data_IF_685910230917
#
_entry.id   IF_685910230917
#
_cell.length_a   1.000
_cell.length_b   1.000
_cell.length_c   1.000
_cell.angle_alpha   90.00
_cell.angle_beta   90.00
_cell.angle_gamma   90.00
#
_symmetry.space_group_name_H-M   'P 1'
#
loop_
_entity.id
_entity.type
_entity.pdbx_description
1 polymer ?
#
# COMPACT_ATOMS: atom_id res chain seq x y z
N UNK A 1 -9.63 5.06 -9.44
CA UNK A 1 -9.19 3.55 -9.53
C UNK A 1 -9.38 2.99 -8.15
N UNK A 2 -10.19 2.39 -8.53
CA UNK A 2 -10.74 1.47 -7.09
C UNK A 2 -9.50 0.48 -6.73
N UNK A 3 -9.26 0.40 -5.18
CA UNK A 3 -8.37 -0.42 -4.51
C UNK A 3 -9.27 -1.92 -3.95
N UNK A 4 -9.13 -2.78 -4.36
CA UNK A 4 -9.64 -4.04 -4.22
C UNK A 4 -8.60 -5.12 -3.26
N UNK A 5 -9.50 -5.40 -2.17
CA UNK A 5 -8.55 -6.02 -1.10
C UNK A 5 -7.59 -7.67 -2.09
N UNK A 6 -6.98 -8.40 -1.83
CA UNK A 6 -6.25 -9.17 -2.21
C UNK A 6 -7.28 -10.25 -1.38
N UNK A 7 -7.49 -11.27 -2.34
CA UNK A 7 -8.53 -12.87 -1.88
C UNK A 7 -6.70 -13.01 -1.21
N UNK A 8 -7.33 -14.20 -0.36
CA UNK A 8 -5.88 -15.34 0.30
C UNK A 8 -5.48 -15.92 -0.91
N UNK A 9 -6.14 -16.75 -2.17
CA UNK A 9 -5.25 -17.18 -3.23
C UNK A 9 -4.80 -16.50 -3.71
N UNK A 10 -5.24 -15.11 -3.87
CA UNK A 10 -4.34 -13.93 -4.60
C UNK A 10 -2.96 -14.02 -4.33
N UNK A 11 -2.98 -14.06 -2.74
CA UNK A 11 -1.93 -13.18 -1.84
C UNK A 11 -1.11 -14.47 -2.18
N UNK A 12 -1.70 -15.82 -2.54
CA UNK A 12 -0.78 -16.84 -2.30
C UNK A 12 0.18 -17.11 -3.36
N UNK A 13 -0.32 -16.76 -4.86
CA UNK A 13 -0.14 -16.79 -5.84
C UNK A 13 0.92 -16.06 -6.16
N UNK A 14 0.92 -14.63 -5.84
CA UNK A 14 1.45 -13.37 -5.60
C UNK A 14 3.08 -13.45 -4.84
N UNK A 15 2.68 -14.01 -3.94
CA UNK A 15 3.67 -14.61 -2.91
C UNK A 15 5.11 -15.41 -3.79
N UNK A 16 4.38 -16.92 -4.44
CA UNK A 16 5.32 -17.58 -4.99
C UNK A 16 5.19 -17.27 -6.29
N UNK A 17 5.14 -15.82 -6.58
CA UNK A 17 5.63 -15.38 -8.26
C UNK A 17 4.62 -16.17 -9.30
N UNK A 18 3.59 -16.96 -9.09
CA UNK A 18 3.06 -17.39 -10.21
C UNK A 18 1.38 -17.34 -10.23
N UNK A 19 1.37 -17.08 -11.49
CA UNK A 19 -0.08 -16.15 -12.24
C UNK A 19 -0.63 -17.28 -12.28
N UNK A 20 -2.37 -17.71 -11.78
CA UNK A 20 -3.23 -18.36 -12.11
C UNK A 20 -3.53 -17.80 -13.46
N UNK A 21 -4.95 -18.64 -14.13
CA UNK A 21 -5.32 -18.51 -15.53
C UNK A 21 -5.80 -17.22 -15.30
N UNK A 22 -6.90 -16.59 -14.48
CA UNK A 22 -7.66 -15.54 -14.72
C UNK A 22 -6.46 -14.34 -14.33
N UNK A 23 -5.34 -14.47 -13.65
CA UNK A 23 -4.79 -13.14 -13.36
C UNK A 23 -3.87 -12.89 -14.57
N UNK A 24 -4.14 -11.31 -14.46
CA UNK A 24 -3.57 -10.41 -15.67
C UNK A 24 -2.56 -9.36 -14.72
N UNK A 25 -1.27 -9.97 -14.61
CA UNK A 25 -0.21 -9.20 -14.53
C UNK A 25 0.35 -8.25 -15.21
N UNK A 26 0.82 -7.11 -15.16
CA UNK A 26 1.58 -6.19 -15.65
C UNK A 26 2.93 -7.28 -15.75
N UNK A 27 3.32 -6.49 -17.09
CA UNK A 27 5.22 -6.92 -16.83
C UNK A 27 5.84 -6.72 -15.47
N UNK A 28 6.99 -7.02 -14.93
CA UNK A 28 7.49 -7.02 -13.63
C UNK A 28 6.47 -7.14 -12.50
N UNK A 29 5.15 -7.11 -12.61
CA UNK A 29 4.73 -7.99 -11.67
C UNK A 29 4.59 -9.22 -11.18
N UNK A 30 4.91 -10.01 -9.83
CA UNK A 30 4.93 -8.95 -8.84
C UNK A 30 6.93 -8.57 -8.56
N UNK A 31 6.70 -7.57 -7.75
CA UNK A 31 8.58 -6.68 -7.64
C UNK A 31 8.32 -7.67 -6.50
N UNK A 32 9.37 -7.65 -5.42
CA UNK A 32 9.45 -8.14 -4.06
C UNK A 32 8.99 -7.23 -3.17
N UNK A 33 8.67 -6.09 -3.27
CA UNK A 33 7.58 -5.27 -2.57
C UNK A 33 6.67 -5.68 -2.44
N UNK A 34 5.61 -6.52 -3.31
CA UNK A 34 4.70 -6.98 -3.82
C UNK A 34 4.63 -8.33 -3.00
N UNK A 35 5.42 -8.65 -3.14
CA UNK A 35 5.82 -10.37 -2.71
C UNK A 35 5.78 -10.49 -1.13
N UNK A 36 6.77 -9.49 -0.05
CA UNK A 36 7.14 -9.77 0.90
C UNK A 36 4.98 -9.55 1.72
N UNK A 37 4.93 -8.30 1.43
CA UNK A 37 3.70 -8.18 2.07
C UNK A 37 2.46 -9.38 2.04
N UNK A 38 2.22 -9.54 0.86
CA UNK A 38 1.82 -11.01 0.82
C UNK A 38 2.21 -12.10 1.35
N UNK A 39 3.22 -12.43 1.96
CA UNK A 39 3.58 -13.36 2.60
C UNK A 39 3.60 -13.11 4.14
N UNK A 40 3.55 -11.71 4.57
CA UNK A 40 3.28 -11.62 5.94
C UNK A 40 2.40 -11.82 6.19
N UNK A 41 0.94 -11.16 5.38
CA UNK A 41 -0.42 -11.41 5.33
C UNK A 41 -1.01 -12.78 5.46
N UNK A 42 -0.39 -13.60 4.74
CA UNK A 42 -0.52 -15.21 4.73
C UNK A 42 -0.02 -15.83 5.98
N UNK A 43 1.02 -15.27 6.83
CA UNK A 43 1.10 -15.65 8.05
C UNK A 43 0.82 -15.00 9.58
N UNK A 44 0.17 -14.40 9.08
CA UNK A 44 -0.66 -14.00 10.10
C UNK A 44 -1.64 -14.56 10.65
N UNK A 45 -2.08 -14.55 12.03
CA UNK A 45 -2.51 -15.78 12.84
C UNK A 45 -4.34 -15.00 12.32
N UNK A 46 -4.46 -14.00 12.00
CA UNK A 46 -6.12 -13.29 12.03
C UNK A 46 -5.76 -12.93 10.58
N UNK A 47 -7.45 -12.68 9.83
CA UNK A 47 -7.40 -12.37 8.70
C UNK A 47 -7.04 -10.80 8.88
N UNK A 48 -6.15 -9.85 8.61
CA UNK A 48 -6.08 -8.52 9.08
C UNK A 48 -6.68 -7.61 8.18
N UNK A 49 -8.03 -7.98 7.71
CA UNK A 49 -8.79 -7.09 6.87
C UNK A 49 -9.44 -5.99 7.74
N UNK A 50 -10.11 -4.93 7.50
CA UNK A 50 -9.28 -3.86 6.56
C UNK A 50 -7.80 -3.81 6.07
N UNK A 51 -7.27 -4.22 7.08
CA UNK A 51 -5.44 -3.14 7.06
C UNK A 51 -4.82 -4.19 6.63
N UNK A 52 -5.41 -4.69 5.57
CA UNK A 52 -3.99 -6.03 4.72
C UNK A 52 -3.72 -5.76 3.18
N UNK A 53 -3.67 -5.85 2.31
CA UNK A 53 -3.04 -5.60 0.84
C UNK A 53 -4.07 -5.36 0.23
N UNK A 54 -3.91 -4.42 -0.85
CA UNK A 54 -4.77 -4.22 -1.60
C UNK A 54 -4.25 -4.09 -2.95
N UNK A 55 -5.02 -4.13 -4.12
CA UNK A 55 -4.26 -4.53 -5.65
C UNK A 55 -4.39 -3.22 -6.15
N UNK A 56 -3.28 -2.77 -7.07
CA UNK A 56 -3.35 -1.37 -8.03
C UNK A 56 -3.61 -2.23 -8.98
N UNK A 57 -4.90 -1.77 -9.43
CA UNK A 57 -5.02 -2.85 -10.90
C UNK A 57 -5.84 -1.60 -12.01
N UNK A 58 -5.25 -0.81 -12.67
CA UNK A 58 -6.27 0.08 -13.14
C UNK A 58 -6.77 -0.53 -14.49
N UNK A 59 -7.63 0.12 -15.18
CA UNK A 59 -8.54 -0.43 -16.14
C UNK A 59 -7.40 -0.38 -16.98
N UNK A 60 -7.32 -1.64 -17.58
CA UNK A 60 -6.71 -2.13 -19.58
C UNK A 60 -5.12 -2.17 -19.07
N UNK A 61 -4.85 -2.01 -17.63
CA UNK A 61 -3.30 -2.36 -17.16
C UNK A 61 -3.21 -3.51 -16.66
N UNK A 62 -3.81 -3.94 -16.31
CA UNK A 62 -3.69 -5.12 -15.58
C UNK A 62 -2.96 -4.86 -13.58
N UNK A 63 -2.44 -5.99 -13.02
CA UNK A 63 -1.91 -5.55 -11.79
C UNK A 63 -0.80 -5.38 -12.04
N UNK A 64 -0.87 -3.90 -11.35
CA UNK A 64 0.64 -3.09 -11.80
C UNK A 64 1.38 -2.72 -10.11
N UNK A 65 0.60 -3.28 -8.71
CA UNK A 65 1.34 -2.75 -7.80
C UNK A 65 0.70 -3.29 -6.69
N UNK A 66 1.07 -2.84 -5.90
CA UNK A 66 0.15 -3.15 -4.33
C UNK A 66 0.13 -1.77 -3.21
N UNK A 67 -0.92 -2.00 -2.48
CA UNK A 67 -0.48 -1.01 -1.38
C UNK A 67 -1.52 -1.84 -0.55
N UNK A 68 -0.97 -0.95 0.97
CA UNK A 68 -1.68 -1.75 2.06
C UNK A 68 -0.90 -1.03 3.47
N UNK A 69 -1.22 -1.99 4.83
CA UNK A 69 -1.28 -2.02 5.98
C UNK A 69 0.23 -2.43 6.23
N UNK A 70 1.10 -2.14 7.46
CA UNK A 70 2.02 -3.46 7.88
C UNK A 70 1.03 -3.85 9.51
N UNK A 71 -0.18 -4.00 9.40
CA UNK A 71 -1.01 -4.41 10.26
C UNK A 71 -1.91 -3.69 10.94
N UNK A 72 -2.64 -4.10 12.07
CA UNK A 72 -3.98 -3.32 12.50
C UNK A 72 -3.79 -2.20 13.10
N UNK A 73 -4.30 -1.63 13.45
CA UNK A 73 -4.19 0.00 14.56
C UNK A 73 -3.33 -0.12 15.90
N UNK A 74 -2.16 0.26 16.27
CA UNK A 74 -1.41 0.41 17.55
C UNK A 74 -3.15 0.85 18.27
N UNK A 75 -2.61 0.63 20.00
CA UNK A 75 -3.54 0.97 20.84
C UNK A 75 -3.54 2.49 21.10
N UNK A 76 -2.81 3.24 20.29
CA UNK A 76 -2.98 4.64 20.27
C UNK A 76 -3.47 4.77 18.69
N UNK A 77 -4.20 3.95 18.10
CA UNK A 77 -4.44 4.45 16.51
C UNK A 77 -3.84 4.77 15.99
N UNK A 78 -2.61 3.93 15.36
CA UNK A 78 -1.54 4.69 14.15
C UNK A 78 -1.52 3.01 13.59
N UNK A 79 -1.29 3.65 12.08
CA UNK A 79 -1.20 2.49 11.45
C UNK A 79 0.11 2.88 10.37
N UNK A 80 0.34 2.17 9.52
CA UNK A 80 2.00 2.45 8.83
C UNK A 80 1.34 1.71 7.66
N UNK A 81 1.60 2.90 6.60
CA UNK A 81 1.04 2.45 5.01
C UNK A 81 2.00 2.21 3.93
N UNK A 82 2.32 0.86 2.88
CA UNK A 82 2.71 1.01 1.88
C UNK A 82 2.69 1.07 1.13
N UNK A 83 2.97 1.89 -0.17
CA UNK A 83 2.62 0.94 -1.41
C UNK A 83 3.75 1.28 -2.88
N UNK A 84 3.31 0.61 -4.17
CA UNK A 84 4.33 0.74 -5.40
C UNK A 84 3.56 0.25 -6.21
N UNK A 85 4.32 0.43 -7.46
CA UNK A 85 4.01 -0.06 -8.35
C UNK A 85 5.01 -0.70 -9.35
N UNK A 86 4.63 -1.47 -10.54
CA UNK A 86 6.10 -1.93 -11.71
C UNK A 86 6.45 -0.24 -12.22
N UNK A 87 7.76 0.32 -12.92
CA UNK A 87 7.89 0.96 -13.66
C UNK A 87 7.01 1.65 -14.26
N UNK A 88 6.73 1.01 -15.16
CA UNK A 88 6.08 1.23 -16.06
C UNK A 88 4.57 1.62 -16.21
N UNK A 89 3.97 1.74 -14.78
CA UNK A 89 2.83 2.21 -14.03
C UNK A 89 3.01 3.48 -13.65
N UNK A 90 4.24 3.93 -13.50
CA UNK A 90 4.71 5.15 -12.75
C UNK A 90 4.48 6.56 -13.70
N UNK A 91 3.97 7.87 -12.92
CA UNK A 91 3.22 9.18 -13.39
C UNK A 91 2.01 9.63 -13.73
N UNK A 92 0.79 7.97 -13.76
CA UNK A 92 -0.16 8.32 -14.27
C UNK A 92 -1.50 8.80 -12.84
N UNK A 93 -0.55 9.04 -11.45
CA UNK A 93 -1.00 9.23 -10.60
C UNK A 93 -1.70 7.95 -9.86
N UNK A 94 -1.79 6.71 -10.07
CA UNK A 94 -1.96 5.42 -9.57
C UNK A 94 -1.34 5.61 -7.87
N UNK A 95 0.03 5.98 -7.56
CA UNK A 95 0.02 5.51 -6.24
C UNK A 95 -1.00 6.95 -5.13
N UNK A 96 -1.18 8.11 -6.10
CA UNK A 96 -1.71 9.46 -5.19
C UNK A 96 -2.84 8.20 -4.63
N UNK A 97 -3.53 8.13 -5.85
CA UNK A 97 -5.06 7.53 -5.70
C UNK A 97 -5.03 5.99 -4.68
N UNK A 98 -4.01 5.48 -4.84
CA UNK A 98 -4.19 4.30 -4.01
C UNK A 98 -3.78 4.85 -2.47
N UNK A 99 -2.96 5.79 -2.41
CA UNK A 99 -2.58 5.96 -0.53
C UNK A 99 -4.14 6.99 -0.14
N UNK A 100 -4.68 7.32 -0.96
CA UNK A 100 -6.29 8.21 -0.95
C UNK A 100 -7.21 7.13 -0.52
N UNK A 101 -7.20 5.89 -1.13
CA UNK A 101 -8.33 4.49 -1.12
C UNK A 101 -7.50 4.14 0.68
N UNK A 102 -6.48 4.21 0.87
CA UNK A 102 -5.99 3.44 2.58
C UNK A 102 -6.55 4.33 3.13
N UNK A 103 -6.48 6.08 3.34
CA UNK A 103 -7.17 6.50 3.88
C UNK A 103 -8.15 6.64 4.35
N UNK A 104 -9.24 6.87 3.24
CA UNK A 104 -10.38 6.19 3.27
C UNK A 104 -10.90 4.96 4.16
N UNK A 105 -10.12 3.88 3.61
CA UNK A 105 -10.56 2.42 4.81
C UNK A 105 -10.21 3.09 6.04
N UNK A 106 -9.25 3.96 6.34
CA UNK A 106 -8.81 4.53 7.60
C UNK A 106 -10.05 5.03 8.42
N UNK A 107 -10.20 5.84 7.63
CA UNK A 107 -11.80 7.00 8.23
C UNK A 107 -13.68 5.87 8.09
N UNK A 108 -13.18 5.08 7.33
CA UNK A 108 -14.32 3.67 7.64
C UNK A 108 -14.05 3.31 8.93
N UNK A 109 -13.06 2.93 9.05
CA UNK A 109 -12.96 2.12 9.75
C UNK A 109 -13.19 2.81 11.56
N UNK A 110 -12.83 4.27 11.87
CA UNK A 110 -13.18 5.12 13.14
C UNK A 110 -12.40 4.72 13.75
N UNK A 111 -10.94 3.76 14.16
CA UNK A 111 -9.96 3.28 14.84
C UNK A 111 -8.98 4.09 14.54
N UNK A 112 -8.48 5.19 13.91
CA UNK A 112 -7.53 5.32 13.45
C UNK A 112 -7.26 6.53 13.16
N UNK A 113 -6.46 6.95 14.13
CA UNK A 113 -5.88 8.64 14.42
C UNK A 113 -5.07 9.14 13.78
N UNK A 114 -3.77 8.13 13.24
CA UNK A 114 -2.29 8.56 12.68
C UNK A 114 -2.15 7.38 11.63
N UNK A 115 -1.70 7.65 10.04
CA UNK A 115 -1.50 6.82 9.54
C UNK A 115 -0.04 7.43 9.14
N UNK A 116 0.89 6.75 9.37
CA UNK A 116 2.48 6.49 8.95
C UNK A 116 3.19 5.89 7.56
N UNK A 117 4.18 6.83 7.00
CA UNK A 117 4.82 6.31 5.70
C UNK A 117 5.80 6.89 5.89
N UNK A 118 6.79 5.96 5.25
CA UNK A 118 8.11 6.43 5.17
C UNK A 118 8.59 6.43 3.54
N UNK A 119 9.75 6.85 3.18
CA UNK A 119 10.39 7.34 1.62
C UNK A 119 11.73 7.14 1.90
N UNK A 120 12.27 6.59 1.09
CA UNK A 120 13.84 6.32 0.40
C UNK A 120 14.26 8.22 0.15
N UNK A 121 15.54 8.49 0.54
CA UNK A 121 15.60 10.30 0.79
C UNK A 121 15.54 10.31 -0.97
N UNK A 122 16.12 9.56 -1.89
CA UNK A 122 16.11 9.67 -3.11
C UNK A 122 14.55 9.90 -4.12
N UNK A 123 13.64 9.34 -3.41
CA UNK A 123 12.52 8.80 -3.72
C UNK A 123 11.34 10.21 -3.59
N UNK A 124 11.68 11.07 -4.10
CA UNK A 124 11.21 12.46 -4.22
C UNK A 124 9.55 11.99 -5.31
N UNK A 125 9.09 11.22 -5.89
CA UNK A 125 8.04 10.82 -6.18
C UNK A 125 6.79 10.24 -5.48
N UNK A 126 7.56 9.00 -4.92
CA UNK A 126 6.52 8.91 -3.32
C UNK A 126 6.64 10.20 -2.59
N UNK A 127 7.50 11.13 -2.56
CA UNK A 127 7.52 11.78 -0.68
C UNK A 127 6.06 12.91 -1.61
N UNK A 128 5.97 13.54 -3.11
CA UNK A 128 4.74 13.87 -3.63
C UNK A 128 3.54 13.22 -3.32
N UNK A 129 3.93 12.20 -3.83
CA UNK A 129 2.40 11.31 -3.52
C UNK A 129 1.87 11.56 -1.63
N UNK A 130 2.64 11.45 -1.13
CA UNK A 130 2.35 11.78 0.22
C UNK A 130 2.24 13.35 0.28
N UNK A 131 2.49 14.19 0.30
CA UNK A 131 2.47 15.08 0.55
C UNK A 131 1.06 15.83 -0.44
N UNK A 132 1.27 15.17 -1.46
CA UNK A 132 -0.62 15.46 -2.08
C UNK A 132 -1.56 15.18 -1.50
N UNK A 133 -1.57 14.28 -0.53
CA UNK A 133 -2.11 13.63 0.19
C UNK A 133 -2.43 14.37 1.60
N UNK A 134 -2.06 15.15 2.19
CA UNK A 134 -1.75 15.96 3.14
C UNK A 134 -0.92 15.23 4.31
N UNK A 135 -0.14 14.18 4.01
CA UNK A 135 1.10 13.94 5.13
C UNK A 135 1.91 14.96 5.32
N UNK A 136 2.69 14.96 6.16
CA UNK A 136 3.56 16.51 6.96
C UNK A 136 4.87 15.35 7.02
N UNK A 137 6.28 16.10 6.84
CA UNK A 137 7.09 15.09 7.39
C UNK A 137 7.58 15.65 8.40
N UNK A 138 7.89 14.80 9.06
CA UNK A 138 8.05 14.65 10.66
C UNK A 138 9.58 14.40 10.96
N UNK A 139 10.15 13.61 10.04
CA UNK A 139 11.74 12.95 10.53
C UNK A 139 12.46 12.86 9.68
N UNK A 140 13.34 13.08 9.69
CA UNK A 140 14.32 12.30 8.96
C UNK A 140 15.33 11.65 9.21
N UNK A 141 16.10 10.83 8.96
CA UNK A 141 17.57 9.53 8.98
C UNK A 141 18.49 9.40 7.86
N UNK A 142 19.54 9.17 7.90
CA UNK A 142 20.44 9.24 6.49
C UNK A 142 19.80 8.81 5.58
N UNK A 143 18.80 7.44 5.92
CA UNK A 143 18.51 6.68 4.43
C UNK A 143 16.87 7.26 4.32
N UNK A 144 15.88 7.43 5.19
CA UNK A 144 14.50 7.72 5.01
C UNK A 144 14.11 9.26 5.60
N UNK A 145 13.06 9.54 4.75
CA UNK A 145 11.70 10.59 5.59
C UNK A 145 10.70 10.20 6.01
N UNK A 146 10.45 10.24 7.45
CA UNK A 146 9.25 9.62 7.89
C UNK A 146 7.94 10.82 7.78
N UNK A 147 6.56 10.24 7.20
CA UNK A 147 5.62 11.33 7.22
C UNK A 147 4.35 10.41 7.67
N UNK A 148 3.67 11.71 8.30
CA UNK A 148 2.42 11.32 9.47
C UNK A 148 1.43 12.14 8.99
N UNK A 149 0.45 11.61 8.66
CA UNK A 149 -1.20 12.15 8.43
C UNK A 149 -2.30 12.38 9.84
N UNK A 150 -2.32 12.94 10.15
CA UNK A 150 -3.63 12.68 11.78
C UNK A 150 -5.20 12.90 10.79
N UNK A 151 -5.67 12.11 11.45
CA UNK A 151 -6.66 12.23 10.98
C UNK A 151 -7.94 12.88 12.04
N UNK A 152 -9.10 13.32 11.28
CA UNK A 152 -9.53 14.02 12.21
C UNK A 152 -10.72 13.02 13.23
N UNK A 153 -11.05 13.09 14.47
CA UNK A 153 -11.75 12.37 15.18
C UNK A 153 -13.34 12.28 14.74
#
# INVERSE_FOLDING_TARGET
IDLRPLTRPEAERIAAGKPGEQDNWAKGFPRAEDSGPCARMLAAPKDPSPFGVYQIAPPDSGLVGSAGFYGPPSESGEVTIGYGMVESAWGNGYATAAVAGLIEVCRAHGGVSVVNADTELANIASQRVLEKNGFEKVRSTETHLYFTLKLAA
#
